data_IF_604715117112
#
_entry.id   IF_604715117112
#
_cell.length_a   1.000
_cell.length_b   1.000
_cell.length_c   1.000
_cell.angle_alpha   90.00
_cell.angle_beta   90.00
_cell.angle_gamma   90.00
#
_symmetry.space_group_name_H-M   'P 1'
#
loop_
_entity.id
_entity.type
_entity.pdbx_description
1 polymer ?
#
# COMPACT_ATOMS: atom_id res chain seq x y z
N UNK A 1 -4.88 40.96 -18.78
CA UNK A 1 -4.66 39.50 -18.11
C UNK A 1 -5.90 39.14 -17.76
N UNK A 2 -6.63 37.89 -18.05
CA UNK A 2 -8.26 37.92 -17.55
C UNK A 2 -7.79 37.03 -16.33
N UNK A 3 -8.90 37.18 -15.26
CA UNK A 3 -8.76 36.24 -13.88
C UNK A 3 -9.18 35.01 -14.43
N UNK A 4 -8.52 33.58 -14.39
CA UNK A 4 -8.69 32.27 -14.47
C UNK A 4 -9.24 32.09 -13.77
N UNK A 5 -9.83 32.73 -12.10
CA UNK A 5 -10.43 31.52 -11.45
C UNK A 5 -12.24 32.41 -11.11
N UNK A 6 -13.05 30.86 -11.16
CA UNK A 6 -14.71 30.69 -11.25
C UNK A 6 -14.90 30.29 -9.80
N UNK A 7 -14.09 30.23 -8.94
CA UNK A 7 -14.73 29.84 -7.99
C UNK A 7 -14.37 30.43 -6.56
N UNK A 8 -15.23 30.61 -5.23
CA UNK A 8 -14.10 31.32 -4.19
C UNK A 8 -13.35 29.92 -3.68
N UNK A 9 -12.42 30.51 -2.83
CA UNK A 9 -11.80 29.85 -1.93
C UNK A 9 -11.78 29.79 -0.23
N UNK A 10 -11.91 28.83 0.16
CA UNK A 10 -11.89 28.91 1.77
C UNK A 10 -10.52 28.51 2.22
N UNK A 11 -9.85 29.48 3.18
CA UNK A 11 -8.80 28.82 4.10
C UNK A 11 -9.47 28.43 4.75
N UNK A 12 -8.74 27.28 5.01
CA UNK A 12 -9.08 26.41 6.37
C UNK A 12 -7.91 26.90 7.61
N UNK A 13 -9.00 26.44 8.78
CA UNK A 13 -8.17 26.07 9.68
C UNK A 13 -6.72 25.24 9.97
N UNK A 14 -6.05 25.85 11.49
CA UNK A 14 -5.26 25.37 11.79
C UNK A 14 -5.37 23.50 11.97
N UNK A 15 -6.63 23.66 12.50
CA UNK A 15 -7.21 21.63 12.89
C UNK A 15 -7.44 21.83 11.81
N UNK A 16 -7.55 22.07 10.58
CA UNK A 16 -8.08 21.14 9.35
C UNK A 16 -6.62 20.37 8.65
N UNK A 17 -6.14 19.20 9.64
CA UNK A 17 -4.95 18.65 9.53
C UNK A 17 -5.09 17.40 7.92
N UNK A 18 -4.52 17.71 6.86
CA UNK A 18 -4.68 16.50 6.00
C UNK A 18 -3.40 16.04 5.95
N UNK A 19 -3.36 14.78 5.92
CA UNK A 19 -2.47 13.80 5.56
C UNK A 19 -1.81 13.77 4.38
N UNK A 20 -0.72 13.99 3.07
CA UNK A 20 -0.43 13.59 1.91
C UNK A 20 -0.34 11.96 2.02
N UNK A 21 -0.70 11.11 1.04
CA UNK A 21 -0.24 10.11 0.81
C UNK A 21 0.75 9.84 0.16
N UNK A 22 1.83 9.48 0.74
CA UNK A 22 3.23 8.91 0.07
C UNK A 22 3.23 7.37 -0.61
N UNK A 23 4.47 7.99 -1.96
CA UNK A 23 4.48 6.64 -2.56
C UNK A 23 5.63 6.02 -1.72
N UNK A 24 5.36 4.50 -1.58
CA UNK A 24 6.83 4.09 -1.29
C UNK A 24 7.11 2.88 -1.86
N UNK A 25 8.26 2.53 -2.52
CA UNK A 25 7.89 1.38 -3.39
C UNK A 25 8.34 0.03 -2.34
N UNK A 26 7.51 -1.28 -2.61
CA UNK A 26 7.99 -2.26 -2.05
C UNK A 26 8.22 -3.14 -2.63
N UNK A 27 8.97 -4.47 -2.21
CA UNK A 27 9.23 -5.91 -2.73
C UNK A 27 8.27 -6.59 -2.21
N UNK A 28 7.49 -7.46 -2.94
CA UNK A 28 6.35 -8.20 -2.47
C UNK A 28 7.13 -9.37 -2.92
N UNK A 29 7.16 -10.37 -1.25
CA UNK A 29 7.96 -11.49 -0.88
C UNK A 29 7.00 -12.49 -1.34
N UNK A 30 5.17 -12.23 -0.80
CA UNK A 30 4.72 -13.77 -0.95
C UNK A 30 2.52 -12.69 -1.17
N UNK A 31 1.58 -13.84 -2.31
CA UNK A 31 0.66 -13.15 -2.08
C UNK A 31 -0.64 -14.02 -1.93
N UNK A 32 -0.99 -14.14 -1.35
CA UNK A 32 -2.50 -15.10 -1.18
C UNK A 32 -3.93 -14.12 -1.31
N UNK A 33 -4.88 -14.94 -0.93
CA UNK A 33 -5.56 -14.27 -1.38
C UNK A 33 -6.19 -13.73 -0.27
N UNK A 34 -5.92 -13.73 1.27
CA UNK A 34 -6.45 -12.89 2.15
C UNK A 34 -5.59 -11.98 2.09
N UNK A 35 -4.09 -11.47 1.85
CA UNK A 35 -3.34 -10.66 1.85
C UNK A 35 -1.79 -11.02 1.32
N UNK A 36 -0.91 -10.08 1.75
CA UNK A 36 0.33 -10.47 1.29
C UNK A 36 1.23 -10.20 1.84
N UNK A 37 2.45 -10.32 1.96
CA UNK A 37 4.04 -10.25 2.51
C UNK A 37 5.20 -9.44 1.12
N UNK A 38 5.30 -8.11 2.11
CA UNK A 38 5.94 -7.21 2.00
C UNK A 38 7.41 -6.95 2.14
N UNK A 39 8.57 -6.68 1.73
CA UNK A 39 9.89 -5.91 2.49
C UNK A 39 9.88 -4.27 1.71
N UNK A 40 10.35 -3.51 3.19
CA UNK A 40 10.20 -2.39 2.79
C UNK A 40 11.49 -1.87 3.76
N UNK A 41 12.21 -0.27 3.09
CA UNK A 41 13.41 0.19 3.47
C UNK A 41 13.39 1.23 4.61
N UNK A 42 11.89 1.27 4.71
CA UNK A 42 11.46 2.26 5.49
C UNK A 42 10.35 1.39 6.81
N UNK A 43 10.30 1.84 8.26
CA UNK A 43 9.15 1.29 8.89
C UNK A 43 7.78 2.42 8.27
N UNK A 44 6.88 1.55 9.04
CA UNK A 44 5.40 1.76 8.63
C UNK A 44 4.75 1.33 9.86
N UNK A 45 3.63 1.67 10.82
CA UNK A 45 3.30 1.08 11.54
C UNK A 45 1.89 0.23 11.15
N UNK A 46 1.64 -0.64 12.19
CA UNK A 46 0.70 -1.55 12.31
C UNK A 46 -0.53 -0.51 12.13
N UNK A 47 -1.46 -1.40 11.62
CA UNK A 47 -2.85 -0.25 11.26
C UNK A 47 -2.75 0.41 10.43
N UNK A 48 -1.99 1.14 9.72
CA UNK A 48 -1.38 1.94 8.07
C UNK A 48 -2.26 0.97 6.93
N UNK A 49 -3.01 1.93 6.05
CA UNK A 49 -3.67 1.83 5.27
C UNK A 49 -2.87 2.48 4.36
N UNK A 50 -3.10 1.42 3.00
CA UNK A 50 -2.53 1.80 1.55
C UNK A 50 -2.76 1.42 0.62
N UNK A 51 -2.91 1.80 -0.40
CA UNK A 51 -2.86 1.09 -1.91
C UNK A 51 -2.23 0.92 -2.66
N UNK A 52 -2.11 -0.63 -2.56
CA UNK A 52 -0.87 -1.46 -2.99
C UNK A 52 -0.90 -1.78 -4.72
N UNK A 53 -0.16 -1.34 -5.63
CA UNK A 53 -0.33 -1.56 -7.12
C UNK A 53 0.63 -2.39 -7.48
N UNK A 54 0.51 -3.31 -8.24
CA UNK A 54 1.60 -4.26 -8.77
C UNK A 54 0.82 -4.79 -10.30
N UNK A 55 1.36 -5.66 -11.28
CA UNK A 55 1.44 -5.94 -12.16
C UNK A 55 1.14 -7.31 -11.39
N UNK A 56 0.09 -8.26 -11.92
CA UNK A 56 0.07 -9.54 -11.78
C UNK A 56 -0.36 -10.50 -12.93
N UNK A 57 1.06 -10.78 -13.69
CA UNK A 57 1.01 -11.67 -15.37
C UNK A 57 0.57 -10.57 -16.45
N UNK A 58 1.04 -9.09 -16.26
CA UNK A 58 1.18 -8.04 -16.97
C UNK A 58 -0.39 -7.56 -16.85
N UNK A 59 -0.93 -7.96 -15.59
CA UNK A 59 -2.29 -7.54 -15.73
C UNK A 59 -2.45 -6.39 -13.95
N UNK A 60 -2.66 -5.66 -14.80
CA UNK A 60 -2.79 -4.78 -13.23
C UNK A 60 -3.50 -4.73 -12.24
N UNK A 61 -2.98 -4.89 -10.93
CA UNK A 61 -4.06 -5.18 -9.90
C UNK A 61 -3.69 -3.70 -9.18
N UNK A 62 -4.69 -3.40 -8.10
CA UNK A 62 -5.02 -2.52 -7.23
C UNK A 62 -5.76 -2.82 -6.20
N UNK A 63 -5.36 -2.82 -4.90
CA UNK A 63 -5.95 -3.35 -3.93
C UNK A 63 -6.00 -2.54 -2.57
N UNK A 64 -6.24 -2.28 -2.02
CA UNK A 64 -6.35 -1.50 -0.37
C UNK A 64 -5.66 -2.83 0.25
N UNK A 65 -4.79 -2.02 1.45
CA UNK A 65 -3.92 -3.41 2.36
C UNK A 65 -3.97 -2.23 3.57
N UNK A 66 -4.25 -3.20 4.28
CA UNK A 66 -4.01 -2.68 5.84
C UNK A 66 -2.71 -3.66 6.55
N UNK A 67 -2.02 -3.06 7.23
CA UNK A 67 -0.31 -3.35 7.51
C UNK A 67 -0.79 -3.99 9.31
N UNK A 68 -1.01 -5.06 8.99
CA UNK A 68 -1.14 -6.00 10.30
C UNK A 68 0.05 -6.68 11.31
N UNK A 69 0.98 -6.54 11.08
CA UNK A 69 2.60 -6.73 11.48
C UNK A 69 3.62 -6.62 10.96
N UNK A 70 4.70 -6.06 11.31
CA UNK A 70 5.95 -5.29 11.14
C UNK A 70 6.98 -6.13 11.60
N UNK A 71 8.10 -6.61 11.00
CA UNK A 71 9.49 -7.16 11.76
C UNK A 71 10.15 -6.52 11.28
N UNK A 72 11.45 -6.26 11.83
CA UNK A 72 12.87 -5.73 11.53
C UNK A 72 13.51 -7.01 10.75
N UNK A 73 14.16 -6.48 9.71
CA UNK A 73 15.01 -7.96 8.91
C UNK A 73 16.51 -7.39 9.51
N UNK A 74 17.14 -8.11 10.14
CA UNK A 74 18.99 -8.48 10.46
C UNK A 74 19.44 -9.18 9.59
N UNK A 75 20.92 -8.73 9.25
CA UNK A 75 21.38 -9.90 8.73
C UNK A 75 23.27 -9.16 9.61
N UNK A 76 23.64 -10.58 9.82
CA UNK A 76 25.11 -9.87 10.46
C UNK A 76 25.22 -8.62 11.16
N UNK A 77 24.14 -8.40 11.82
CA UNK A 77 24.12 -7.35 12.64
C UNK A 77 23.71 -5.80 11.70
N UNK A 78 23.74 -6.26 10.29
CA UNK A 78 23.07 -5.18 9.10
C UNK A 78 21.85 -4.67 9.31
N UNK A 79 20.92 -3.72 9.35
CA UNK A 79 19.39 -3.88 9.29
C UNK A 79 19.17 -3.33 7.42
N UNK A 80 18.50 -4.60 7.37
CA UNK A 80 17.68 -4.80 5.98
C UNK A 80 16.78 -4.01 5.81
N UNK A 81 15.78 -3.43 6.93
CA UNK A 81 14.40 -3.12 6.44
C UNK A 81 13.74 -3.46 7.70
N UNK A 82 12.59 -4.04 6.71
CA UNK A 82 11.37 -4.53 7.68
C UNK A 82 10.06 -5.51 6.44
N UNK A 83 10.06 -6.62 7.37
CA UNK A 83 9.14 -7.33 6.84
C UNK A 83 7.41 -7.32 7.10
N UNK A 84 7.04 -7.06 6.12
CA UNK A 84 5.58 -6.63 6.73
C UNK A 84 4.82 -7.11 6.30
N UNK A 85 3.48 -8.24 7.04
CA UNK A 85 2.20 -8.72 6.53
C UNK A 85 1.09 -7.87 6.81
N UNK A 86 0.44 -7.80 5.79
CA UNK A 86 -0.19 -6.78 4.93
C UNK A 86 -1.66 -7.70 4.67
N UNK A 87 -3.06 -7.14 5.18
CA UNK A 87 -4.07 -7.87 5.25
C UNK A 87 -5.38 -6.73 3.94
N UNK A 88 -5.74 -7.58 2.70
CA UNK A 88 -6.72 -6.56 1.90
C UNK A 88 -7.80 -6.43 2.44
N UNK A 89 -8.20 -4.99 2.41
CA UNK A 89 -9.42 -4.48 2.82
C UNK A 89 -10.53 -4.29 1.68
N UNK A 90 -11.40 -5.18 1.64
CA UNK A 90 -12.62 -5.45 0.19
C UNK A 90 -11.43 -5.59 -0.96
N UNK A 91 -11.20 -6.99 -0.52
CA UNK A 91 -11.38 -7.24 -2.48
C UNK A 91 -12.51 -7.51 -3.12
N UNK A 92 -12.09 -7.20 -4.43
CA UNK A 92 -13.95 -7.72 -5.22
C UNK A 92 -13.36 -9.28 -6.01
N UNK A 93 -14.41 -10.08 -6.47
CA UNK A 93 -14.64 -11.46 -7.05
C UNK A 93 -12.86 -11.05 -8.31
N UNK A 94 -13.00 -10.24 -8.74
CA UNK A 94 -12.08 -10.33 -10.21
C UNK A 94 -10.94 -10.27 -9.06
N UNK A 95 -10.54 -9.60 -8.33
CA UNK A 95 -9.00 -9.68 -8.06
C UNK A 95 -8.90 -10.55 -7.03
N UNK A 96 -9.81 -11.43 -6.85
CA UNK A 96 -9.60 -12.72 -6.24
C UNK A 96 -9.37 -13.82 -7.16
N UNK A 97 -9.97 -13.73 -8.31
CA UNK A 97 -9.78 -14.89 -9.53
C UNK A 97 -8.68 -14.48 -9.69
N UNK A 98 -8.22 -13.02 -10.25
CA UNK A 98 -6.41 -13.14 -10.65
C UNK A 98 -5.82 -13.35 -9.59
N UNK A 99 -5.88 -13.33 -8.18
CA UNK A 99 -4.55 -13.48 -7.15
C UNK A 99 -5.04 -15.38 -7.23
N UNK A 100 -6.17 -16.24 -7.07
CA UNK A 100 -6.17 -17.71 -7.29
C UNK A 100 -5.48 -18.27 -8.34
N UNK A 101 -5.81 -17.43 -9.74
CA UNK A 101 -4.71 -18.18 -10.82
C UNK A 101 -3.56 -18.10 -10.71
N UNK A 102 -2.99 -16.70 -10.66
CA UNK A 102 -1.63 -16.61 -9.82
C UNK A 102 -1.02 -17.28 -8.79
N UNK A 103 -1.52 -18.02 -7.59
CA UNK A 103 -1.11 -18.92 -6.62
C UNK A 103 -1.49 -20.44 -7.36
N UNK A 104 -1.97 -20.52 -8.08
CA UNK A 104 -1.81 -22.19 -8.39
C UNK A 104 -1.29 -22.93 -9.38
N UNK A 105 0.05 -22.10 -9.69
CA UNK A 105 1.21 -22.22 -10.33
C UNK A 105 2.30 -22.73 -9.69
#
# INVERSE_FOLDING_TARGET
MEERRRSARITLGHADMAALPTIQNVQVLDISVIGVMLHLNRPIDPGTRGCLRLNLWGSPFSADVEVRRVSPVSENGRDLGYRVGAAFVGITPEHRHLIERFASQ
#
